data_IF_338713402284
#
_entry.id   IF_338713402284
#
_cell.length_a   1.000
_cell.length_b   1.000
_cell.length_c   1.000
_cell.angle_alpha   90.00
_cell.angle_beta   90.00
_cell.angle_gamma   90.00
#
_symmetry.space_group_name_H-M   'P 1'
#
loop_
_entity.id
_entity.type
_entity.pdbx_description
1 polymer ?
#
# COMPACT_ATOMS: atom_id res chain seq x y z
N UNK A 1 -27.22 82.49 -4.64
CA UNK A 1 -26.99 81.69 -5.80
C UNK A 1 -25.69 80.42 -5.56
N UNK A 2 -26.38 79.59 -5.00
CA UNK A 2 -25.60 78.47 -4.63
C UNK A 2 -25.25 77.21 -5.55
N UNK A 3 -23.62 76.72 -6.23
CA UNK A 3 -23.81 76.08 -6.99
C UNK A 3 -23.62 74.70 -6.93
N UNK A 4 -24.50 73.81 -7.75
CA UNK A 4 -24.66 72.46 -7.81
C UNK A 4 -23.50 71.54 -8.19
N UNK A 5 -23.21 70.94 -6.88
CA UNK A 5 -22.22 69.75 -7.56
C UNK A 5 -22.47 68.35 -8.12
N UNK A 6 -22.22 68.31 -9.40
CA UNK A 6 -22.11 67.09 -10.37
C UNK A 6 -21.62 66.01 -9.37
N UNK A 7 -22.18 64.63 -9.55
CA UNK A 7 -21.81 62.86 -8.92
C UNK A 7 -20.92 62.93 -10.05
N UNK A 8 -19.18 62.56 -9.30
CA UNK A 8 -18.49 61.74 -10.14
C UNK A 8 -18.81 60.27 -10.84
N UNK A 9 -18.82 59.92 -11.80
CA UNK A 9 -18.62 58.64 -12.31
C UNK A 9 -17.60 58.11 -12.07
N UNK A 10 -18.10 56.84 -11.27
CA UNK A 10 -17.07 55.76 -11.06
C UNK A 10 -17.02 54.70 -12.10
N UNK A 11 -15.88 54.36 -12.74
CA UNK A 11 -15.45 53.60 -13.40
C UNK A 11 -15.59 52.21 -13.00
N UNK A 12 -15.85 51.37 -13.87
CA UNK A 12 -16.21 49.92 -13.18
C UNK A 12 -14.15 49.20 -13.25
N UNK A 13 -13.81 48.68 -12.39
CA UNK A 13 -13.34 47.93 -11.95
C UNK A 13 -12.79 46.92 -12.94
N UNK A 14 -11.68 47.00 -13.60
CA UNK A 14 -11.41 45.77 -14.87
C UNK A 14 -10.97 44.88 -13.54
N UNK A 15 -11.69 43.77 -14.12
CA UNK A 15 -11.37 42.32 -13.57
C UNK A 15 -9.96 41.84 -14.32
N UNK A 16 -9.02 41.67 -13.90
CA UNK A 16 -7.60 41.04 -14.40
C UNK A 16 -8.11 39.32 -14.40
N UNK A 17 -7.90 38.74 -15.26
CA UNK A 17 -8.09 37.32 -15.41
C UNK A 17 -6.96 36.74 -15.00
N UNK A 18 -7.41 35.96 -13.85
CA UNK A 18 -7.26 34.97 -13.22
C UNK A 18 -5.96 33.92 -13.73
N UNK A 19 -4.50 34.26 -13.22
CA UNK A 19 -3.32 33.81 -14.20
C UNK A 19 -4.25 32.07 -13.65
N UNK A 20 -3.47 31.40 -14.83
CA UNK A 20 -3.71 29.69 -14.90
C UNK A 20 -2.94 29.16 -13.87
N UNK A 21 -3.14 28.46 -12.52
CA UNK A 21 -2.41 27.45 -12.01
C UNK A 21 -1.82 26.59 -12.41
N UNK A 22 -0.49 26.27 -12.03
CA UNK A 22 0.17 25.18 -12.64
C UNK A 22 -0.32 24.07 -12.58
N UNK A 23 -0.29 23.69 -13.62
CA UNK A 23 -0.65 22.19 -13.52
C UNK A 23 -0.25 21.19 -12.67
N UNK A 24 -0.30 20.39 -11.33
CA UNK A 24 0.32 19.64 -11.20
C UNK A 24 0.15 18.28 -12.02
N UNK A 25 1.53 18.33 -12.90
CA UNK A 25 1.63 17.07 -13.06
C UNK A 25 2.24 16.12 -12.43
N UNK A 26 1.41 14.74 -12.58
CA UNK A 26 1.57 14.00 -11.36
C UNK A 26 2.82 13.22 -12.57
N UNK A 27 3.93 12.90 -11.15
CA UNK A 27 5.06 11.98 -11.32
C UNK A 27 4.83 11.33 -12.31
N UNK A 28 5.65 10.67 -13.38
CA UNK A 28 5.76 9.59 -14.45
C UNK A 28 6.18 8.81 -13.66
N UNK A 29 5.00 7.71 -12.80
CA UNK A 29 4.94 6.72 -11.81
C UNK A 29 5.10 5.66 -12.59
N UNK A 30 5.77 4.39 -13.09
CA UNK A 30 5.67 3.19 -13.82
C UNK A 30 6.40 2.34 -13.65
N UNK A 31 5.58 1.15 -13.28
CA UNK A 31 5.75 -0.06 -12.98
C UNK A 31 5.79 -1.45 -13.51
N UNK A 32 6.25 -2.41 -13.13
CA UNK A 32 5.87 -3.36 -14.02
C UNK A 32 5.17 -4.79 -13.05
N UNK A 33 4.62 -5.48 -13.62
CA UNK A 33 4.51 -7.21 -12.61
C UNK A 33 5.03 -7.76 -13.03
N UNK A 34 6.24 -8.21 -12.21
CA UNK A 34 6.99 -9.49 -12.48
C UNK A 34 6.88 -10.59 -12.17
N UNK A 35 5.96 -10.65 -11.52
CA UNK A 35 5.29 -12.10 -11.45
C UNK A 35 3.79 -11.88 -11.04
N UNK A 36 3.02 -12.96 -11.30
CA UNK A 36 1.52 -12.99 -10.50
C UNK A 36 1.34 -14.48 -9.83
N UNK A 37 0.73 -14.46 -8.51
CA UNK A 37 0.86 -15.59 -7.91
C UNK A 37 -0.50 -15.40 -7.55
N UNK A 38 -0.77 -16.65 -7.56
CA UNK A 38 -2.35 -17.37 -6.64
C UNK A 38 -2.33 -18.68 -5.71
N UNK A 39 -3.34 -18.86 -4.84
CA UNK A 39 -3.22 -20.30 -4.26
C UNK A 39 -4.18 -20.62 -3.26
N UNK A 40 -4.59 -21.41 -3.08
CA UNK A 40 -5.91 -22.00 -2.23
C UNK A 40 -5.64 -22.17 -0.67
N UNK A 41 -6.83 -21.92 0.21
CA UNK A 41 -5.90 -22.28 1.66
C UNK A 41 -6.00 -23.94 1.06
N UNK A 42 -4.49 -23.90 1.97
CA UNK A 42 -4.10 -25.61 2.01
C UNK A 42 -3.37 -25.55 3.61
N UNK A 43 -3.36 -26.92 3.79
CA UNK A 43 -2.48 -27.26 5.16
C UNK A 43 -1.13 -27.15 5.19
N UNK A 44 -0.25 -26.49 5.41
CA UNK A 44 1.21 -26.66 4.91
C UNK A 44 1.88 -27.31 6.70
N UNK A 45 2.40 -27.79 6.64
CA UNK A 45 4.13 -28.12 7.75
C UNK A 45 5.09 -27.04 7.69
N UNK A 46 5.50 -26.07 8.54
CA UNK A 46 6.36 -25.11 8.45
C UNK A 46 6.78 -24.87 9.57
N UNK A 47 8.32 -25.24 10.29
CA UNK A 47 8.75 -24.81 11.26
C UNK A 47 8.09 -26.22 12.33
N UNK A 48 7.85 -27.54 12.12
CA UNK A 48 7.40 -28.59 12.81
C UNK A 48 5.90 -28.50 12.72
N UNK A 49 4.88 -27.39 12.56
CA UNK A 49 3.73 -26.81 12.34
C UNK A 49 2.63 -27.00 11.65
N UNK A 50 1.20 -27.34 11.26
CA UNK A 50 0.44 -27.39 10.60
C UNK A 50 -0.07 -26.16 10.69
N UNK A 51 -0.29 -25.72 9.78
CA UNK A 51 -0.43 -24.37 9.71
C UNK A 51 -1.54 -24.12 8.33
N UNK A 52 -2.97 -24.38 8.38
CA UNK A 52 -4.04 -23.47 7.33
C UNK A 52 -3.97 -22.32 6.94
N UNK A 53 -3.33 -21.95 5.55
CA UNK A 53 -3.02 -21.04 4.89
C UNK A 53 -3.02 -20.91 3.56
N UNK A 54 -3.77 -19.81 2.98
CA UNK A 54 -3.21 -19.78 1.75
C UNK A 54 -2.13 -18.96 1.44
N UNK A 55 -1.04 -18.37 2.06
CA UNK A 55 0.58 -18.05 1.76
C UNK A 55 1.46 -19.15 0.95
N UNK A 56 0.68 -19.93 0.72
CA UNK A 56 1.44 -21.61 -0.40
C UNK A 56 1.16 -20.73 -2.05
N UNK A 57 1.62 -19.87 -2.10
CA UNK A 57 1.05 -19.40 -3.46
C UNK A 57 1.96 -19.84 -4.55
N UNK A 58 1.45 -20.17 -6.10
CA UNK A 58 1.88 -20.34 -6.88
C UNK A 58 2.23 -19.42 -8.28
N UNK A 59 3.27 -19.43 -9.04
CA UNK A 59 3.12 -18.66 -10.11
C UNK A 59 1.90 -18.91 -11.31
N UNK A 60 1.24 -17.94 -12.06
CA UNK A 60 0.47 -18.19 -12.61
C UNK A 60 0.93 -17.62 -13.99
N UNK A 61 0.83 -18.81 -14.81
CA UNK A 61 1.09 -18.09 -16.53
C UNK A 61 -0.15 -17.71 -17.21
N UNK A 62 -0.34 -17.02 -18.11
CA UNK A 62 -1.40 -15.82 -18.96
C UNK A 62 -2.08 -14.76 -17.84
N UNK A 63 -3.17 -14.57 -18.54
CA UNK A 63 -4.16 -13.97 -17.72
C UNK A 63 -4.71 -14.42 -16.40
N UNK A 64 -4.94 -13.38 -15.49
CA UNK A 64 -5.51 -13.92 -14.20
C UNK A 64 -6.46 -12.88 -14.19
N UNK A 65 -8.01 -13.37 -14.09
CA UNK A 65 -8.84 -12.64 -13.47
C UNK A 65 -9.26 -11.74 -11.97
N UNK A 66 -9.18 -10.47 -12.27
CA UNK A 66 -9.46 -9.90 -10.80
C UNK A 66 -10.38 -9.45 -10.30
N UNK A 67 -11.59 -9.90 -9.67
CA UNK A 67 -12.67 -9.19 -9.04
C UNK A 67 -12.13 -7.95 -7.56
N UNK A 68 -13.30 -7.63 -6.84
CA UNK A 68 -13.33 -6.84 -6.20
C UNK A 68 -12.53 -7.32 -4.82
N UNK A 69 -12.70 -8.41 -4.81
CA UNK A 69 -11.94 -9.91 -3.43
C UNK A 69 -10.69 -10.04 -4.05
N UNK A 70 -9.85 -9.64 -4.56
CA UNK A 70 -8.50 -10.27 -5.36
C UNK A 70 -8.93 -11.16 -6.45
N UNK A 71 -7.20 -11.77 -7.11
CA UNK A 71 -7.36 -12.62 -8.00
C UNK A 71 -7.75 -13.94 -8.25
N UNK A 72 -8.24 -14.35 -9.34
CA UNK A 72 -8.60 -16.08 -8.94
C UNK A 72 -7.97 -16.88 -9.06
N UNK A 73 -8.36 -17.57 -7.88
CA UNK A 73 -7.91 -19.01 -7.21
C UNK A 73 -7.13 -18.63 -6.32
N UNK A 74 -7.20 -17.58 -5.74
CA UNK A 74 -6.51 -17.20 -4.49
C UNK A 74 -7.58 -16.95 -3.14
N UNK A 75 -6.81 -17.36 -2.50
CA UNK A 75 -7.81 -17.32 -0.85
C UNK A 75 -6.95 -17.24 0.18
N UNK A 76 -7.30 -16.46 1.29
CA UNK A 76 -6.99 -16.24 2.79
C UNK A 76 -7.19 -17.39 3.60
N UNK A 77 -5.82 -18.13 4.60
CA UNK A 77 -6.46 -19.05 5.58
C UNK A 77 -7.22 -18.24 6.68
N UNK A 78 -7.04 -16.76 7.35
CA UNK A 78 -7.35 -16.38 8.43
C UNK A 78 -8.13 -14.74 8.08
N UNK A 79 -9.36 -14.85 7.35
CA UNK A 79 -10.07 -13.68 7.41
C UNK A 79 -10.22 -12.91 7.90
N UNK A 80 -10.30 -13.31 9.19
CA UNK A 80 -10.17 -11.70 10.50
C UNK A 80 -9.06 -10.70 10.08
N UNK A 81 -7.77 -11.22 9.97
CA UNK A 81 -6.61 -10.38 9.76
C UNK A 81 -6.15 -10.13 8.21
N UNK A 82 -6.39 -11.07 7.22
CA UNK A 82 -5.94 -11.46 5.86
C UNK A 82 -7.24 -11.10 5.08
N UNK A 83 -7.40 -10.65 3.57
CA UNK A 83 -8.43 -10.35 2.54
C UNK A 83 -9.35 -9.28 3.01
N UNK A 84 -10.04 -9.31 2.35
CA UNK A 84 -11.42 -7.96 2.28
C UNK A 84 -10.72 -7.01 1.17
N UNK A 85 -11.61 -6.21 0.94
CA UNK A 85 -11.51 -5.45 -0.28
C UNK A 85 -10.46 -4.42 0.10
N UNK A 86 -10.14 -4.12 1.23
CA UNK A 86 -8.64 -3.28 1.25
C UNK A 86 -7.93 -4.20 1.05
N UNK A 87 -7.43 -5.63 1.02
CA UNK A 87 -6.52 -6.21 0.81
C UNK A 87 -6.83 -7.28 -0.03
N UNK A 88 -7.19 -6.93 -1.43
CA UNK A 88 -7.10 -8.15 -2.21
C UNK A 88 -6.42 -7.99 -2.84
N UNK A 89 -5.14 -7.68 -3.26
CA UNK A 89 -3.59 -7.89 -3.37
C UNK A 89 -2.62 -7.46 -2.92
N UNK A 90 -1.58 -8.62 -2.58
CA UNK A 90 -0.35 -7.90 -1.69
C UNK A 90 0.89 -7.95 -2.76
N UNK A 91 1.49 -6.45 -2.42
CA UNK A 91 2.44 -6.54 -3.79
C UNK A 91 3.70 -6.43 -2.78
N UNK A 92 4.52 -6.62 -3.37
CA UNK A 92 5.94 -6.68 -2.99
C UNK A 92 7.13 -6.49 -3.78
N UNK A 93 8.01 -5.22 -4.20
CA UNK A 93 8.71 -4.51 -4.67
C UNK A 93 9.76 -5.50 -4.91
N UNK A 94 10.21 -5.93 -6.32
CA UNK A 94 11.40 -6.76 -6.68
C UNK A 94 12.65 -5.81 -5.93
N UNK A 95 13.08 -5.13 -5.92
CA UNK A 95 13.84 -4.20 -5.47
C UNK A 95 14.70 -4.51 -4.20
N UNK A 96 13.42 -5.07 -3.34
CA UNK A 96 14.01 -5.27 -1.96
C UNK A 96 14.80 -7.00 -1.76
N UNK A 97 15.00 -7.92 -2.90
CA UNK A 97 15.23 -8.72 -3.42
C UNK A 97 16.95 -8.80 -2.88
N UNK A 98 17.71 -7.97 -3.73
CA UNK A 98 18.75 -7.58 -3.87
C UNK A 98 18.90 -6.80 -2.32
N UNK A 99 18.68 -6.18 -1.59
CA UNK A 99 18.61 -5.90 -0.27
C UNK A 99 18.58 -6.36 0.99
N UNK A 100 17.65 -8.07 0.66
CA UNK A 100 17.61 -8.94 1.15
C UNK A 100 19.09 -10.06 1.59
N UNK A 101 19.51 -10.23 -0.36
CA UNK A 101 20.56 -10.64 -0.40
C UNK A 101 21.71 -9.96 0.12
N UNK A 102 21.95 -8.78 0.24
CA UNK A 102 22.93 -8.25 0.67
C UNK A 102 23.21 -8.13 2.28
N UNK A 103 21.70 -8.31 3.41
CA UNK A 103 21.48 -8.50 4.51
C UNK A 103 21.93 -9.75 4.66
N UNK A 104 22.79 -11.10 3.98
CA UNK A 104 22.62 -12.43 4.02
C UNK A 104 21.37 -13.65 3.81
N UNK A 105 20.18 -12.89 3.51
CA UNK A 105 18.97 -14.00 3.13
C UNK A 105 18.61 -13.73 1.71
N UNK A 106 18.98 -15.46 1.19
CA UNK A 106 19.38 -15.72 -0.02
C UNK A 106 17.46 -16.11 -0.11
N UNK A 107 16.43 -15.62 -0.04
CA UNK A 107 14.99 -15.62 -0.37
C UNK A 107 14.60 -15.23 -1.81
N UNK A 108 13.95 -16.47 -2.55
CA UNK A 108 12.77 -16.61 -3.66
C UNK A 108 12.10 -15.52 -3.45
N UNK A 109 12.00 -14.65 -4.83
CA UNK A 109 10.45 -14.47 -5.53
C UNK A 109 9.27 -14.84 -4.65
N UNK A 110 8.51 -14.18 -4.41
CA UNK A 110 7.54 -14.86 -3.89
C UNK A 110 7.68 -15.83 -2.71
N UNK A 111 8.97 -15.14 -1.44
CA UNK A 111 9.34 -15.27 -0.22
C UNK A 111 8.14 -14.82 0.39
N UNK A 112 7.23 -13.57 0.84
CA UNK A 112 6.39 -13.01 1.56
C UNK A 112 5.62 -13.11 1.06
N UNK A 113 4.97 -14.25 0.22
CA UNK A 113 3.16 -14.79 0.07
C UNK A 113 3.18 -13.59 -0.66
N UNK A 114 3.45 -12.66 -1.55
CA UNK A 114 2.98 -12.02 -2.24
C UNK A 114 2.20 -11.82 -3.80
N UNK A 115 1.13 -11.50 -4.21
CA UNK A 115 0.60 -12.11 -5.04
C UNK A 115 0.38 -11.35 -6.08
N UNK A 116 1.98 -10.16 -6.34
CA UNK A 116 2.28 -9.39 -6.89
C UNK A 116 4.03 -8.92 -6.64
N UNK A 117 5.10 -9.35 -7.50
CA UNK A 117 5.87 -8.83 -7.67
C UNK A 117 6.34 -8.04 -8.32
N UNK A 118 6.32 -6.60 -8.25
CA UNK A 118 6.72 -5.60 -8.69
C UNK A 118 7.64 -4.84 -9.02
N UNK A 119 8.14 -4.55 -9.96
CA UNK A 119 9.65 -3.24 -10.43
C UNK A 119 9.12 -1.84 -10.62
N UNK A 120 9.99 -1.31 -10.27
CA UNK A 120 9.72 0.22 -10.60
C UNK A 120 8.82 1.18 -9.21
N UNK A 121 8.29 -0.08 -8.38
CA UNK A 121 7.41 0.59 -6.94
C UNK A 121 7.80 -0.16 -5.91
N UNK A 122 8.64 0.72 -5.61
CA UNK A 122 9.29 0.29 -3.96
C UNK A 122 8.47 1.07 -2.88
N UNK A 123 8.34 1.10 -1.89
CA UNK A 123 7.73 1.75 -0.87
C UNK A 123 7.70 2.96 -0.26
N UNK A 124 8.91 3.57 -0.88
CA UNK A 124 9.80 4.95 -0.62
C UNK A 124 8.73 5.79 -1.75
N UNK A 125 8.18 5.35 -3.13
CA UNK A 125 7.89 5.92 -4.27
C UNK A 125 6.26 6.15 -3.75
N UNK A 126 5.66 4.72 -3.76
CA UNK A 126 4.35 4.38 -3.67
C UNK A 126 3.81 5.01 -2.73
N UNK A 127 2.69 5.91 -2.56
CA UNK A 127 1.95 6.55 -1.83
C UNK A 127 0.56 5.78 -1.51
N UNK A 128 -0.28 6.05 -0.29
CA UNK A 128 -1.97 5.86 -0.16
C UNK A 128 -2.12 6.41 -0.93
N UNK A 129 -3.42 5.93 -1.28
CA UNK A 129 -4.53 5.99 -2.53
C UNK A 129 -3.86 6.41 -3.48
N UNK A 130 -3.34 6.41 -3.86
CA UNK A 130 -2.26 6.34 -5.16
C UNK A 130 -3.13 5.34 -6.58
N UNK A 131 -3.66 5.52 -7.27
CA UNK A 131 -4.57 4.95 -8.49
C UNK A 131 -3.36 4.61 -9.31
N UNK A 132 -3.42 3.10 -9.71
CA UNK A 132 -3.06 2.55 -10.87
C UNK A 132 -3.77 1.94 -11.73
N UNK A 133 -3.42 2.11 -13.14
CA UNK A 133 -4.05 1.65 -14.12
C UNK A 133 -3.36 0.49 -14.71
N UNK A 134 -4.06 -0.50 -15.31
CA UNK A 134 -3.31 -1.65 -15.85
C UNK A 134 -4.48 -2.25 -16.59
N UNK A 135 -3.87 -2.01 -18.22
CA UNK A 135 -5.44 -2.52 -18.89
C UNK A 135 -6.53 -2.20 -18.73
N UNK A 136 -7.64 -2.83 -18.25
CA UNK A 136 -8.81 -2.71 -18.11
C UNK A 136 -8.74 -2.81 -16.55
N UNK A 137 -7.56 -3.20 -15.75
CA UNK A 137 -7.93 -3.24 -14.36
C UNK A 137 -7.39 -1.62 -13.74
N UNK A 138 -8.29 -1.20 -12.52
CA UNK A 138 -7.83 0.02 -11.95
C UNK A 138 -7.51 -0.54 -10.67
N UNK A 139 -6.58 -0.07 -10.06
CA UNK A 139 -6.61 -0.43 -8.62
C UNK A 139 -5.88 0.71 -7.75
N UNK A 140 -6.37 0.63 -6.04
CA UNK A 140 -5.72 1.99 -5.19
C UNK A 140 -4.63 1.39 -4.52
N UNK A 141 -4.11 1.76 -3.89
CA UNK A 141 -2.69 1.70 -2.43
C UNK A 141 -3.84 2.25 -1.03
N UNK A 142 -3.59 1.23 -0.73
CA UNK A 142 -4.16 1.04 0.36
C UNK A 142 -4.06 1.15 1.90
N UNK A 143 -2.49 0.42 1.74
CA UNK A 143 -1.50 0.42 3.31
C UNK A 143 -0.22 -0.73 3.44
N UNK A 144 0.19 -0.08 3.48
CA UNK A 144 1.42 -0.95 4.21
C UNK A 144 1.32 -2.46 4.71
N UNK A 145 1.87 -3.58 4.00
CA UNK A 145 1.53 -4.80 4.93
C UNK A 145 2.52 -4.88 5.72
N UNK A 146 1.85 -5.10 7.08
CA UNK A 146 1.97 -5.69 8.41
C UNK A 146 2.73 -7.28 8.45
N UNK A 147 3.97 -7.15 8.32
CA UNK A 147 4.38 -8.57 8.67
C UNK A 147 4.13 -9.38 9.66
N UNK A 148 3.92 -11.29 9.88
CA UNK A 148 3.22 -11.41 10.65
C UNK A 148 4.24 -12.84 10.60
N UNK A 149 3.73 -13.79 11.83
CA UNK A 149 4.58 -14.61 11.98
C UNK A 149 4.72 -16.24 10.91
N UNK A 150 3.61 -15.40 10.43
CA UNK A 150 3.92 -16.99 9.29
C UNK A 150 5.15 -16.88 8.50
N UNK A 151 5.39 -15.19 7.75
CA UNK A 151 6.96 -15.30 7.49
C UNK A 151 8.16 -16.57 8.13
N UNK A 152 7.68 -16.15 9.95
CA UNK A 152 9.06 -16.38 10.57
C UNK A 152 8.85 -18.32 10.42
N UNK A 153 7.42 -18.82 10.23
CA UNK A 153 7.38 -20.43 10.54
C UNK A 153 7.90 -20.99 8.73
N UNK A 154 7.37 -20.19 8.05
CA UNK A 154 7.80 -20.21 6.49
C UNK A 154 9.41 -21.00 6.37
N UNK A 155 10.11 -19.66 6.99
CA UNK A 155 11.46 -19.54 6.75
C UNK A 155 12.58 -20.01 7.66
N UNK A 156 11.84 -20.73 9.10
CA UNK A 156 12.23 -20.75 10.38
C UNK A 156 13.65 -19.83 10.65
N UNK A 157 12.59 -18.58 10.65
CA UNK A 157 13.86 -17.45 10.88
C UNK A 157 12.82 -16.24 11.58
N UNK A 158 12.85 -16.66 13.07
CA UNK A 158 12.26 -15.32 13.75
C UNK A 158 12.45 -13.97 13.89
N UNK A 159 13.32 -13.68 12.85
CA UNK A 159 13.99 -12.48 12.78
C UNK A 159 13.14 -11.67 11.62
N UNK A 160 12.40 -12.42 10.73
CA UNK A 160 12.33 -11.91 9.26
C UNK A 160 11.22 -10.96 9.29
N UNK A 161 10.52 -10.98 10.02
CA UNK A 161 8.94 -10.21 10.00
C UNK A 161 9.29 -9.02 10.84
N UNK A 162 10.33 -9.04 11.83
CA UNK A 162 11.10 -7.71 12.18
C UNK A 162 12.08 -7.12 11.86
N UNK A 163 12.68 -7.60 10.98
CA UNK A 163 13.39 -6.95 10.11
C UNK A 163 12.55 -6.17 8.71
N UNK A 164 11.12 -6.76 8.23
CA UNK A 164 10.64 -6.30 7.20
C UNK A 164 9.81 -5.04 7.92
N UNK A 165 9.67 -4.99 8.80
CA UNK A 165 9.17 -3.60 9.65
C UNK A 165 10.04 -2.81 10.05
N UNK A 166 10.94 -2.98 10.25
CA UNK A 166 12.21 -2.12 10.83
C UNK A 166 12.78 -1.47 9.76
N UNK A 167 13.16 -2.41 8.50
CA UNK A 167 13.35 -1.94 7.14
C UNK A 167 12.90 -1.44 6.61
N UNK A 168 11.61 -1.18 6.22
CA UNK A 168 10.70 -0.83 5.93
C UNK A 168 10.81 -1.60 4.46
N UNK A 169 10.68 -2.56 4.71
CA UNK A 169 10.64 -3.57 3.41
C UNK A 169 9.47 -4.42 3.61
N UNK A 170 8.30 -4.28 3.87
CA UNK A 170 6.89 -5.00 4.23
C UNK A 170 6.28 -5.36 2.72
N UNK A 171 6.16 -4.59 1.63
CA UNK A 171 5.21 -4.29 0.69
C UNK A 171 4.05 -3.83 0.89
N UNK A 172 3.34 -4.05 0.16
CA UNK A 172 1.59 -2.96 0.50
C UNK A 172 0.64 -4.35 -0.02
N UNK A 173 -0.85 -3.86 0.05
CA UNK A 173 -1.93 -3.67 -0.31
C UNK A 173 -2.65 -2.99 -1.47
N UNK A 174 -3.38 -3.56 -2.45
CA UNK A 174 -4.56 -3.00 -3.22
C UNK A 174 -5.68 -3.54 -2.77
N UNK A 175 -6.76 -2.45 -3.57
CA UNK A 175 -8.05 -2.63 -3.62
C UNK A 175 -8.05 -2.73 -5.41
N UNK A 176 -9.14 -3.77 -5.35
CA UNK A 176 -9.10 -3.06 -6.72
C UNK A 176 -10.67 -2.02 -6.80
N UNK A 177 -10.39 -1.06 -7.77
CA UNK A 177 -11.74 -0.27 -7.83
C UNK A 177 -12.37 -0.41 -9.30
N UNK A 178 -11.70 -0.81 -10.43
CA UNK A 178 -12.41 -1.26 -11.29
C UNK A 178 -11.86 -2.75 -11.25
N UNK A 179 -12.84 -4.04 -11.71
CA UNK A 179 -12.30 -5.27 -11.92
C UNK A 179 -12.21 -5.33 -13.35
N UNK A 180 -11.02 -6.22 -13.73
CA UNK A 180 -10.49 -6.54 -14.85
C UNK A 180 -9.08 -7.92 -15.04
N UNK A 181 -8.32 -7.45 -15.79
CA UNK A 181 -7.46 -8.81 -15.75
C UNK A 181 -5.89 -8.32 -15.67
N UNK A 182 -5.23 -9.22 -15.12
CA UNK A 182 -3.64 -9.13 -15.02
C UNK A 182 -2.68 -10.27 -15.70
N UNK A 183 -1.35 -9.93 -15.65
CA UNK A 183 -0.31 -10.74 -16.16
C UNK A 183 0.70 -10.22 -15.78
N UNK A 184 1.64 -11.50 -15.81
CA UNK A 184 3.29 -10.85 -15.53
C UNK A 184 3.66 -10.21 -17.42
N UNK A 185 4.20 -9.26 -17.11
CA UNK A 185 4.90 -8.53 -17.90
C UNK A 185 4.11 -6.68 -18.05
N UNK A 186 2.45 -7.07 -17.57
CA UNK A 186 1.90 -5.88 -17.63
C UNK A 186 2.26 -4.60 -16.78
N UNK A 187 2.19 -3.04 -17.34
CA UNK A 187 2.39 -2.08 -16.67
C UNK A 187 1.53 -1.23 -16.40
N UNK A 188 1.83 -1.29 -15.25
CA UNK A 188 1.15 -0.21 -13.76
C UNK A 188 1.65 0.93 -14.22
N UNK A 189 0.85 1.94 -14.33
CA UNK A 189 0.98 3.42 -14.74
C UNK A 189 0.25 4.41 -13.17
N UNK A 190 0.68 5.31 -12.70
CA UNK A 190 0.04 6.10 -11.61
C UNK A 190 -0.98 6.90 -12.74
N UNK A 191 -2.24 6.75 -12.48
CA UNK A 191 -3.50 7.34 -12.96
C UNK A 191 -3.93 9.03 -12.16
N UNK A 192 -3.90 8.73 -10.48
CA UNK A 192 -3.66 9.61 -9.52
C UNK A 192 -3.01 9.27 -8.24
N UNK A 193 -2.71 10.55 -7.82
CA UNK A 193 -2.01 11.16 -6.66
C UNK A 193 -2.67 12.25 -5.91
N UNK A 194 -2.56 11.93 -4.54
CA UNK A 194 -3.53 12.66 -4.05
C UNK A 194 -2.11 14.14 -3.30
N UNK A 195 -2.08 15.67 -3.43
CA UNK A 195 -1.95 16.06 -3.37
C UNK A 195 -0.64 15.77 -1.63
N UNK A 196 -1.71 15.11 -1.13
CA UNK A 196 -1.14 15.24 0.65
C UNK A 196 -1.05 13.51 0.72
N UNK A 197 -0.56 12.93 -0.52
CA UNK A 197 -0.23 11.78 -0.54
C UNK A 197 1.25 11.50 0.91
N UNK A 198 0.77 9.74 1.24
CA UNK A 198 1.94 9.94 2.05
C UNK A 198 2.68 8.32 1.30
N UNK A 199 4.06 8.26 1.56
CA UNK A 199 4.62 7.39 0.64
C UNK A 199 4.06 5.89 2.20
N UNK A 200 4.01 5.00 1.29
CA UNK A 200 4.11 3.55 2.17
C UNK A 200 5.13 3.26 2.76
N UNK A 201 6.36 3.20 2.77
CA UNK A 201 7.69 3.53 3.60
C UNK A 201 7.30 4.75 4.81
N UNK A 202 7.00 5.96 4.23
CA UNK A 202 6.56 6.86 5.71
C UNK A 202 5.33 5.88 6.90
N UNK A 203 4.01 5.44 5.99
CA UNK A 203 3.28 5.01 6.56
C UNK A 203 3.70 4.01 7.51
N UNK A 204 4.40 2.69 7.30
CA UNK A 204 5.03 2.14 7.71
C UNK A 204 6.44 2.76 9.08
N UNK A 205 6.53 3.39 8.58
CA UNK A 205 7.66 4.30 9.67
C UNK A 205 6.64 5.05 11.17
N UNK A 206 5.57 5.34 10.31
CA UNK A 206 4.57 6.22 11.50
C UNK A 206 4.00 4.84 12.58
N UNK A 207 3.30 3.75 11.40
CA UNK A 207 2.89 2.57 12.25
C UNK A 207 3.34 1.92 13.23
N UNK A 208 4.27 1.61 12.32
CA UNK A 208 5.00 0.30 13.25
C UNK A 208 6.77 0.68 14.01
N UNK A 209 7.20 1.75 13.90
CA UNK A 209 8.54 2.20 14.13
C UNK A 209 8.93 3.23 15.30
N UNK A 210 8.57 4.51 14.63
CA UNK A 210 8.05 5.83 15.19
C UNK A 210 6.98 6.00 15.75
N UNK A 211 6.41 4.87 16.59
CA UNK A 211 4.96 5.24 17.15
C UNK A 211 4.51 6.42 17.86
N UNK A 212 5.19 7.08 18.48
CA UNK A 212 4.91 8.54 18.90
C UNK A 212 5.45 9.85 18.64
N UNK A 213 5.35 9.80 16.68
CA UNK A 213 5.44 10.93 16.12
C UNK A 213 4.17 11.14 15.35
N UNK A 214 3.69 12.27 16.62
CA UNK A 214 2.50 12.98 16.94
C UNK A 214 2.41 13.89 15.00
N UNK A 215 3.40 14.93 14.80
CA UNK A 215 2.95 15.58 13.30
C UNK A 215 3.19 14.21 12.33
N UNK A 216 3.86 12.78 12.16
CA UNK A 216 3.44 12.08 11.78
C UNK A 216 1.55 11.21 11.42
N UNK A 217 1.75 10.98 12.60
CA UNK A 217 0.15 10.55 12.70
C UNK A 217 -0.94 12.09 12.53
N UNK A 218 -0.56 12.60 12.69
CA UNK A 218 -1.51 13.91 12.21
C UNK A 218 -1.51 14.39 10.23
N UNK A 219 -0.43 13.40 9.49
CA UNK A 219 -0.23 13.32 8.78
C UNK A 219 -1.27 12.01 7.98
N UNK A 220 -0.72 11.32 8.57
CA UNK A 220 -1.59 10.22 8.27
C UNK A 220 -3.05 10.35 8.34
N UNK A 221 -3.43 10.65 9.55
CA UNK A 221 -4.91 11.25 9.69
C UNK A 221 -5.91 12.25 8.97
N UNK A 222 -4.68 12.77 8.06
CA UNK A 222 -5.28 13.51 6.92
C UNK A 222 -5.36 12.75 5.94
N UNK A 223 -4.88 11.97 5.70
CA UNK A 223 -5.01 10.84 4.15
C UNK A 223 -6.63 10.35 4.02
N UNK A 224 -7.56 10.73 3.42
CA UNK A 224 -8.84 10.41 3.09
C UNK A 224 -8.64 8.57 3.11
N UNK A 225 -8.29 7.96 2.39
CA UNK A 225 -7.80 6.22 2.24
C UNK A 225 -7.14 5.34 3.11
N UNK A 226 -6.86 6.07 4.40
CA UNK A 226 -6.08 5.57 5.67
C UNK A 226 -7.19 4.57 6.17
N UNK A 227 -7.33 2.74 6.01
CA UNK A 227 -8.42 2.71 6.63
C UNK A 227 -8.65 2.71 7.75
N UNK A 228 -10.17 2.59 8.37
CA UNK A 228 -10.63 2.64 9.47
C UNK A 228 -10.13 1.93 10.23
N UNK A 229 -9.55 1.05 10.57
CA UNK A 229 -8.72 0.67 11.54
C UNK A 229 -7.31 1.23 12.24
N UNK A 230 -6.82 1.86 10.78
CA UNK A 230 -5.90 2.47 11.22
C UNK A 230 -6.05 3.59 11.60
N UNK A 231 -6.75 4.32 11.51
CA UNK A 231 -7.35 5.60 11.69
C UNK A 231 -7.72 5.48 13.21
N UNK A 232 -8.52 4.92 13.93
CA UNK A 232 -8.82 4.14 15.11
C UNK A 232 -7.58 4.21 16.03
N UNK A 233 -6.83 3.40 15.09
CA UNK A 233 -5.42 3.08 15.79
C UNK A 233 -4.35 4.47 16.11
N UNK A 234 -4.26 5.15 15.14
CA UNK A 234 -3.47 6.70 15.57
C UNK A 234 -4.51 7.56 16.86
N UNK A 235 -6.00 7.59 16.39
CA UNK A 235 -6.71 8.13 17.85
C UNK A 235 -6.31 7.92 19.58
N UNK A 236 -6.43 6.12 19.25
CA UNK A 236 -5.70 5.75 20.73
C UNK A 236 -4.48 6.37 20.78
N UNK A 237 -3.62 6.29 19.83
CA UNK A 237 -2.10 7.01 20.49
C UNK A 237 -1.70 7.81 20.67
N UNK A 238 -2.78 9.00 20.03
CA UNK A 238 -3.23 10.48 20.72
C UNK A 238 -3.00 10.52 22.05
N UNK A 239 -3.93 9.60 22.10
CA UNK A 239 -4.75 9.45 23.88
C UNK A 239 -3.50 8.82 24.65
N UNK A 240 -2.27 8.61 24.36
CA UNK A 240 -1.42 7.40 25.06
C UNK A 240 -1.35 6.38 25.00
N UNK A 241 -2.74 5.79 24.23
CA UNK A 241 -2.70 4.40 24.31
C UNK A 241 -2.00 3.66 22.83
N UNK A 242 -1.09 2.64 23.40
CA UNK A 242 -0.15 1.99 22.37
C UNK A 242 -0.82 0.51 22.12
N UNK A 243 -0.71 -0.33 21.23
CA UNK A 243 -1.26 -1.68 20.81
C UNK A 243 0.22 -2.42 21.30
N UNK A 244 -0.16 -3.80 21.54
CA UNK A 244 0.88 -4.84 21.70
C UNK A 244 1.40 -5.57 20.53
N UNK A 245 1.90 -5.37 20.16
CA UNK A 245 2.64 -5.96 18.24
C UNK A 245 3.03 -7.16 18.74
N UNK A 246 3.74 -7.67 19.72
CA UNK A 246 4.06 -9.20 20.13
C UNK A 246 3.66 -10.23 19.80
N UNK A 247 2.15 -10.45 19.33
CA UNK A 247 1.63 -11.93 18.80
C UNK A 247 1.60 -11.42 17.61
N UNK A 248 2.17 -10.90 16.91
CA UNK A 248 1.46 -10.33 15.58
C UNK A 248 2.80 -10.89 15.10
N UNK A 249 4.35 -10.69 15.84
CA UNK A 249 5.10 -10.87 15.38
C UNK A 249 5.61 -12.21 15.52
N UNK A 250 5.21 -12.65 16.68
CA UNK A 250 6.03 -13.55 17.28
C UNK A 250 5.46 -15.09 17.51
N UNK A 251 3.66 -15.16 17.17
CA UNK A 251 3.21 -16.71 16.88
C UNK A 251 2.57 -16.57 15.72
N UNK A 252 2.74 -17.32 15.19
CA UNK A 252 1.92 -17.70 13.78
C UNK A 252 0.15 -18.35 13.98
#
# INVERSE_FOLDING_TARGET
MSPQTQPGHQRPSQEQPSRPQPSHQLPELIGRVRRVRTGPVVTQKWSGREISTGAAKSPRTGRVIVAENGLDGDAQGNLKVHGGPNKAMCCYPFEFMAQWAADGFDLPEGAFFENLTLEGLPDQVVCLGDIFELNDLTVQVTQPRRPCATVSARWSDRRLPRLMQSKSRSGYYLRVLHPGTIAEGDTMRLAKRLPSAVSVAETNRVMNIDRQDIEGIHRLLAAPELPERWRATLYRRLNGEFEDDTARLSKP
#
